data_IF_162435724636
#
_entry.id   IF_162435724636
#
_cell.length_a   1.000
_cell.length_b   1.000
_cell.length_c   1.000
_cell.angle_alpha   90.00
_cell.angle_beta   90.00
_cell.angle_gamma   90.00
#
_symmetry.space_group_name_H-M   'P 1'
#
loop_
_entity.id
_entity.type
_entity.pdbx_description
1 polymer ?
#
# COMPACT_ATOMS: atom_id res chain seq x y z
N UNK A 1 23.19 -34.44 7.13
CA UNK A 1 22.24 -33.33 6.64
C UNK A 1 22.87 -32.41 5.82
N UNK A 2 22.44 -32.10 4.24
CA UNK A 2 23.35 -32.08 3.21
C UNK A 2 23.34 -30.62 3.26
N UNK A 3 24.56 -29.48 2.98
CA UNK A 3 24.69 -28.16 3.23
C UNK A 3 23.55 -27.88 2.39
N UNK A 4 22.91 -28.01 1.24
CA UNK A 4 22.09 -27.72 0.16
C UNK A 4 20.47 -27.73 0.74
N UNK A 5 20.20 -28.59 1.38
CA UNK A 5 18.80 -28.55 1.78
C UNK A 5 18.92 -27.32 2.93
N UNK A 6 20.01 -27.20 3.88
CA UNK A 6 20.00 -26.15 4.65
C UNK A 6 19.91 -24.54 3.75
N UNK A 7 20.36 -24.59 3.08
CA UNK A 7 20.30 -23.46 1.97
C UNK A 7 19.17 -22.89 1.49
N UNK A 8 18.88 -24.38 0.94
CA UNK A 8 17.07 -24.04 -0.02
C UNK A 8 15.93 -23.85 1.48
N UNK A 9 16.23 -24.40 2.86
CA UNK A 9 15.15 -24.54 3.54
C UNK A 9 15.30 -22.30 4.19
N UNK A 10 16.48 -22.46 4.02
CA UNK A 10 16.45 -20.73 4.70
C UNK A 10 16.06 -19.61 3.55
N UNK A 11 16.46 -20.17 1.89
CA UNK A 11 15.69 -19.16 0.83
C UNK A 11 14.05 -19.55 0.87
N UNK A 12 14.03 -20.65 0.96
CA UNK A 12 11.71 -20.60 1.30
C UNK A 12 11.67 -20.22 2.89
N UNK A 13 12.19 -19.75 3.60
CA UNK A 13 12.05 -19.22 4.73
C UNK A 13 12.16 -17.61 4.72
N UNK A 14 12.84 -17.20 3.85
CA UNK A 14 13.21 -15.88 3.21
C UNK A 14 11.96 -15.38 2.21
N UNK A 15 11.80 -16.27 1.25
CA UNK A 15 10.50 -16.03 0.39
C UNK A 15 8.94 -15.78 0.86
N UNK A 16 8.97 -16.84 2.03
CA UNK A 16 7.75 -16.72 3.03
C UNK A 16 7.48 -15.16 3.76
N UNK A 17 8.58 -15.26 4.16
CA UNK A 17 8.82 -13.82 5.09
C UNK A 17 8.63 -12.47 4.29
N UNK A 18 9.35 -12.83 2.95
CA UNK A 18 9.29 -10.77 2.11
C UNK A 18 7.61 -11.19 1.30
N UNK A 19 6.79 -12.35 1.57
CA UNK A 19 5.04 -12.46 1.15
C UNK A 19 4.52 -11.98 2.30
N UNK A 20 4.94 -12.33 3.27
CA UNK A 20 4.34 -11.97 4.94
C UNK A 20 4.15 -10.06 4.65
N UNK A 21 5.12 -9.76 4.56
CA UNK A 21 5.51 -8.33 4.82
C UNK A 21 4.97 -7.37 3.93
N UNK A 22 5.50 -8.04 2.00
CA UNK A 22 4.23 -7.59 1.40
C UNK A 22 2.75 -7.73 1.49
N UNK A 23 2.44 -8.62 2.12
CA UNK A 23 0.55 -8.82 2.25
C UNK A 23 0.13 -7.41 3.49
N UNK A 24 0.86 -7.13 4.17
CA UNK A 24 0.93 -6.57 5.58
C UNK A 24 1.20 -4.69 4.91
N UNK A 25 1.81 -4.62 4.03
CA UNK A 25 2.25 -3.72 3.75
C UNK A 25 0.99 -2.69 2.69
N UNK A 26 0.36 -3.79 1.81
CA UNK A 26 -0.95 -3.08 1.15
C UNK A 26 -2.19 -2.51 2.29
N UNK A 27 -2.51 -2.65 3.70
CA UNK A 27 -3.60 -2.60 4.11
C UNK A 27 -3.19 -0.57 3.62
N UNK A 28 -2.80 -0.07 3.71
CA UNK A 28 -3.00 1.54 3.57
C UNK A 28 -3.26 1.85 1.80
N UNK A 29 -2.47 0.99 1.21
CA UNK A 29 -3.29 1.79 -0.15
C UNK A 29 -4.77 1.00 -0.38
N UNK A 30 -5.02 -0.03 0.20
CA UNK A 30 -6.78 -0.08 0.23
C UNK A 30 -8.06 0.61 0.81
N UNK A 31 -7.10 0.63 1.85
CA UNK A 31 -7.82 1.39 2.64
C UNK A 31 -8.11 2.77 2.16
N UNK A 32 -7.36 3.40 1.28
CA UNK A 32 -7.39 4.61 0.57
C UNK A 32 -8.37 4.64 -0.93
N UNK A 33 -7.67 3.65 -0.83
CA UNK A 33 -8.83 3.32 -2.59
C UNK A 33 -9.96 3.14 -2.46
N UNK A 34 -10.46 2.68 -0.89
CA UNK A 34 -11.98 2.43 -0.73
C UNK A 34 -12.36 4.02 -0.12
N UNK A 35 -11.80 4.17 0.28
CA UNK A 35 -12.09 6.00 0.82
C UNK A 35 -12.15 6.66 -0.30
N UNK A 36 -11.63 6.76 -1.13
CA UNK A 36 -11.76 7.76 -1.92
C UNK A 36 -12.78 7.25 -3.32
N UNK A 37 -12.97 5.65 -3.50
CA UNK A 37 -14.20 5.64 -4.06
C UNK A 37 -15.29 5.73 -3.13
N UNK A 38 -15.71 5.60 -1.79
CA UNK A 38 -17.08 5.66 -0.84
C UNK A 38 -17.10 7.40 -1.32
N UNK A 39 -16.06 8.14 -1.01
CA UNK A 39 -16.21 9.48 -0.99
C UNK A 39 -15.96 10.64 -2.18
N UNK A 40 -16.09 9.52 -3.58
CA UNK A 40 -16.05 10.16 -5.00
C UNK A 40 -15.20 11.14 -5.19
N UNK A 41 -14.21 10.96 -4.80
CA UNK A 41 -13.08 12.16 -4.29
C UNK A 41 -12.20 12.24 -5.91
N UNK A 42 -11.81 13.43 -6.32
CA UNK A 42 -11.61 13.48 -7.81
C UNK A 42 -9.75 14.48 -7.55
N UNK A 43 -9.08 13.79 -8.20
CA UNK A 43 -7.60 14.89 -7.62
C UNK A 43 -7.33 16.05 -8.06
N UNK A 44 -6.98 16.91 -7.52
CA UNK A 44 -6.50 18.04 -7.90
C UNK A 44 -5.79 18.79 -8.71
N UNK A 45 -4.83 17.84 -8.82
CA UNK A 45 -3.85 18.33 -10.24
C UNK A 45 -3.40 16.89 -10.55
N UNK A 46 -2.65 16.52 -11.85
CA UNK A 46 -2.12 15.51 -12.79
C UNK A 46 -1.53 14.66 -11.11
N UNK A 47 -1.96 13.65 -10.98
CA UNK A 47 -0.93 12.75 -10.24
C UNK A 47 -0.03 12.06 -10.39
N UNK A 48 1.16 12.43 -10.59
CA UNK A 48 2.29 11.83 -11.42
C UNK A 48 2.63 10.33 -10.58
N UNK A 49 1.61 9.88 -10.07
CA UNK A 49 1.63 8.83 -9.09
C UNK A 49 2.71 9.09 -7.52
N UNK A 50 2.79 10.52 -7.39
CA UNK A 50 3.41 10.53 -6.27
C UNK A 50 2.06 10.76 -4.73
N UNK A 51 2.39 10.11 -3.63
CA UNK A 51 2.05 10.43 -2.28
C UNK A 51 1.34 11.67 -2.00
N UNK A 52 1.80 13.01 -2.96
CA UNK A 52 1.27 14.25 -2.55
C UNK A 52 0.22 14.97 -3.47
N UNK A 53 -0.51 14.11 -4.50
CA UNK A 53 -1.74 14.65 -4.50
C UNK A 53 -2.74 15.07 -3.93
N UNK A 54 -3.39 15.82 -3.63
CA UNK A 54 -4.53 16.33 -2.73
C UNK A 54 -5.69 15.80 -3.45
N UNK A 55 -6.83 15.60 -2.82
CA UNK A 55 -8.26 14.31 -3.60
C UNK A 55 -9.33 15.52 -3.00
N UNK A 56 -10.02 16.36 -3.54
CA UNK A 56 -11.68 16.51 -3.18
C UNK A 56 -12.61 16.14 -3.19
N UNK A 57 -12.92 15.72 -2.04
CA UNK A 57 -14.00 14.78 -2.22
C UNK A 57 -15.48 15.39 -1.87
N UNK A 58 -16.68 14.63 -1.53
CA UNK A 58 -18.18 14.85 -1.92
C UNK A 58 -18.54 16.40 -0.49
N UNK A 59 -17.50 15.44 0.73
CA UNK A 59 -17.15 16.28 2.47
C UNK A 59 -17.19 17.81 1.87
N UNK A 60 -16.27 18.40 0.34
CA UNK A 60 -15.71 19.64 0.27
C UNK A 60 -14.64 19.97 0.64
N UNK A 61 -13.88 18.82 1.54
CA UNK A 61 -12.49 18.80 1.87
C UNK A 61 -11.64 18.34 1.28
N UNK A 62 -10.26 18.77 1.20
CA UNK A 62 -8.94 18.26 0.58
C UNK A 62 -8.42 16.97 1.75
N UNK A 63 -8.70 15.57 1.02
CA UNK A 63 -7.89 14.49 1.66
C UNK A 63 -6.51 14.56 1.19
N UNK A 64 -5.81 13.72 1.59
CA UNK A 64 -4.69 13.34 1.38
C UNK A 64 -3.86 12.17 1.59
N UNK A 65 -3.45 10.84 0.59
CA UNK A 65 -2.83 9.37 0.43
C UNK A 65 -2.45 9.36 1.76
N UNK A 66 -1.19 10.27 2.11
CA UNK A 66 -0.31 9.79 3.40
C UNK A 66 -0.64 10.10 4.68
N UNK A 67 -1.80 10.94 4.78
CA UNK A 67 -2.30 11.18 5.79
C UNK A 67 -3.58 10.34 6.55
N UNK A 68 -4.11 9.14 5.49
CA UNK A 68 -4.69 8.07 5.83
C UNK A 68 -4.37 7.03 6.14
N UNK A 69 -3.11 7.09 5.59
CA UNK A 69 -2.13 5.53 5.78
C UNK A 69 -1.13 5.73 7.00
N UNK A 70 -1.99 6.19 8.64
CA UNK A 70 -1.63 6.90 9.39
C UNK A 70 -1.92 6.31 10.26
#
# INVERSE_FOLDING_TARGET
MNIGYILLMCLALAVIGDAFLLSHNRNGEDDWADFRDAHHCTPLMETDGSNRAGYRCDDGKVHYRWRQMR
#
